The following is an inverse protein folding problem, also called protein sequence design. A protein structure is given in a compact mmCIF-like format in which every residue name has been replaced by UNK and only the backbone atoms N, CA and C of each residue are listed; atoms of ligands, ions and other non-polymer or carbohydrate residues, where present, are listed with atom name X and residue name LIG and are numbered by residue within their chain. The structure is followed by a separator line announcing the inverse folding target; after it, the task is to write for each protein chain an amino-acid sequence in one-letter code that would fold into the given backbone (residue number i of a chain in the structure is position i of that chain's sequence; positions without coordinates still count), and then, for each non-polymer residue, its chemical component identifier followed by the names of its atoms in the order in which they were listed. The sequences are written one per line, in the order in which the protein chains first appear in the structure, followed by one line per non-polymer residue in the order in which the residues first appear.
data_IF_720189960282
#
_entry.id   IF_720189960282
#
_cell.length_a   1.000
_cell.length_b   1.000
_cell.length_c   1.000
_cell.angle_alpha   90.00
_cell.angle_beta   90.00
_cell.angle_gamma   90.00
#
_symmetry.space_group_name_H-M   'P 1'
#
loop_
_entity.id
_entity.type
_entity.pdbx_description
1 polymer ?
#
# COMPACT_ATOMS: atom_id res chain seq x y z
N UNK A 1 16.25 -24.12 -1.05
CA UNK A 1 15.22 -24.32 0.54
C UNK A 1 15.62 -23.20 1.23
N UNK A 2 15.06 -21.69 1.15
CA UNK A 2 14.96 -20.42 1.89
C UNK A 2 14.72 -21.18 3.33
N UNK A 3 16.11 -20.66 4.11
CA UNK A 3 15.59 -21.37 6.00
C UNK A 3 14.57 -20.50 6.83
N UNK A 4 13.77 -21.45 7.17
CA UNK A 4 12.92 -21.11 7.86
C UNK A 4 13.47 -19.49 9.17
N UNK A 5 14.18 -19.66 9.51
CA UNK A 5 15.62 -18.87 10.07
C UNK A 5 15.69 -17.62 9.67
N UNK A 6 15.82 -17.38 8.47
CA UNK A 6 15.58 -16.10 7.79
C UNK A 6 14.25 -15.52 7.78
N UNK A 7 12.94 -15.97 7.46
CA UNK A 7 11.52 -15.43 7.54
C UNK A 7 11.28 -14.76 8.87
N UNK A 8 11.56 -15.56 9.87
CA UNK A 8 11.49 -15.07 11.25
C UNK A 8 12.11 -13.85 12.07
N UNK A 9 13.54 -13.60 11.35
CA UNK A 9 14.27 -12.58 11.30
C UNK A 9 14.34 -11.44 11.02
N UNK A 10 13.64 -11.53 9.73
CA UNK A 10 12.90 -10.26 8.95
C UNK A 10 12.02 -10.31 8.83
N UNK A 11 10.63 -11.08 10.04
CA UNK A 11 9.37 -10.33 10.15
C UNK A 11 9.58 -9.38 11.29
N UNK A 12 10.50 -9.57 12.60
CA UNK A 12 11.24 -9.38 13.43
C UNK A 12 11.50 -7.96 13.24
N UNK A 13 12.43 -7.66 12.31
CA UNK A 13 12.97 -6.63 12.32
C UNK A 13 11.82 -5.59 11.39
N UNK A 14 11.09 -6.12 10.82
CA UNK A 14 9.75 -5.09 10.46
C UNK A 14 8.94 -4.80 11.36
N UNK A 15 8.33 -6.11 12.12
CA UNK A 15 7.54 -5.90 13.24
C UNK A 15 8.37 -4.72 13.97
N UNK A 16 9.58 -4.80 14.80
CA UNK A 16 10.16 -3.83 15.22
C UNK A 16 10.28 -2.21 14.86
N UNK A 17 10.76 -2.27 13.65
CA UNK A 17 10.95 -1.20 12.45
C UNK A 17 9.34 -0.29 12.62
N UNK A 18 8.35 -0.97 12.53
CA UNK A 18 7.05 -0.30 11.94
C UNK A 18 6.46 -0.02 13.26
N UNK A 19 6.68 -0.70 14.38
CA UNK A 19 6.27 -0.26 16.13
C UNK A 19 6.94 0.90 16.70
N UNK A 20 8.09 1.10 16.10
CA UNK A 20 8.78 2.49 16.43
C UNK A 20 8.50 3.52 16.04
N UNK A 21 8.32 3.37 14.09
CA UNK A 21 7.61 4.69 13.74
C UNK A 21 6.01 5.18 13.76
N UNK A 22 5.73 4.26 14.56
CA UNK A 22 4.05 4.18 14.71
C UNK A 22 3.23 5.89 15.10
N UNK A 23 4.40 6.15 15.88
CA UNK A 23 4.22 7.55 16.36
C UNK A 23 4.58 8.70 15.75
N UNK A 24 4.97 8.46 14.59
CA UNK A 24 5.55 9.39 13.35
C UNK A 24 5.60 9.03 12.14
N UNK A 25 4.44 8.03 12.18
CA UNK A 25 4.04 7.41 10.71
C UNK A 25 3.09 8.45 9.47
N UNK A 26 2.23 9.25 9.97
CA UNK A 26 1.75 10.13 9.57
C UNK A 26 2.89 11.26 8.85
N UNK A 27 3.82 11.30 9.54
CA UNK A 27 5.13 12.13 9.27
C UNK A 27 5.82 12.12 8.07
N UNK A 28 5.93 10.63 8.19
CA UNK A 28 7.13 9.80 7.15
C UNK A 28 6.81 9.84 5.90
N UNK A 29 5.45 9.40 5.81
CA UNK A 29 5.10 7.87 4.72
C UNK A 29 3.79 9.25 3.91
N UNK A 30 3.97 9.23 2.27
CA UNK A 30 2.52 9.59 1.93
C UNK A 30 1.47 8.93 2.21
N UNK A 31 0.42 10.16 2.47
CA UNK A 31 -0.58 9.90 2.90
C UNK A 31 -1.54 9.73 1.80
N UNK A 32 -2.18 8.60 1.28
CA UNK A 32 -3.28 8.46 0.55
C UNK A 32 -4.72 8.97 0.87
N UNK A 33 -4.69 9.57 1.81
CA UNK A 33 -6.06 9.87 2.45
C UNK A 33 -6.13 11.37 2.79
N UNK A 34 -4.96 12.06 2.30
CA UNK A 34 -4.42 13.90 2.61
C UNK A 34 -5.08 14.13 1.54
N UNK A 35 -5.55 15.85 1.98
CA UNK A 35 -6.43 16.63 1.12
C UNK A 35 -5.81 16.59 -0.22
N UNK A 36 -6.19 16.56 -1.36
CA UNK A 36 -6.06 16.98 -3.14
C UNK A 36 -6.01 15.89 -3.88
N UNK A 37 -5.81 14.57 -2.53
CA UNK A 37 -5.22 13.35 -2.92
C UNK A 37 -6.43 13.28 -3.75
N UNK A 38 -6.25 12.44 -5.57
CA UNK A 38 -7.54 11.97 -6.01
C UNK A 38 -6.91 10.09 -6.01
N UNK A 39 -8.32 9.51 -5.11
CA UNK A 39 -8.36 8.36 -4.35
C UNK A 39 -9.51 7.73 -4.89
N UNK A 40 -9.69 6.60 -5.64
CA UNK A 40 -10.49 5.61 -6.47
C UNK A 40 -11.13 5.15 -5.05
N UNK A 41 -10.48 4.41 -4.06
CA UNK A 41 -10.91 3.70 -3.15
C UNK A 41 -11.98 3.80 -2.41
N UNK A 42 -12.36 5.57 -2.09
CA UNK A 42 -13.11 5.86 -1.58
C UNK A 42 -14.55 5.73 -2.39
N UNK A 43 -14.63 6.17 -3.51
CA UNK A 43 -15.83 5.58 -4.67
C UNK A 43 -15.93 4.19 -4.77
N UNK A 44 -15.10 3.33 -4.57
CA UNK A 44 -14.85 1.85 -4.69
C UNK A 44 -15.67 1.30 -3.79
N UNK A 45 -15.03 1.77 -2.39
CA UNK A 45 -16.08 1.88 -1.05
C UNK A 45 -17.31 2.06 -0.72
N UNK A 46 -17.58 3.10 -1.75
CA UNK A 46 -19.19 3.81 -1.73
C UNK A 46 -20.00 2.97 -2.39
N UNK A 47 -19.29 2.04 -3.48
CA UNK A 47 -20.22 1.57 -4.67
C UNK A 47 -20.85 -0.01 -3.47
N UNK A 48 -20.05 -0.21 -2.46
CA UNK A 48 -20.81 -1.84 -1.93
C UNK A 48 -21.98 -1.60 -1.25
N UNK A 49 -22.60 -2.24 -2.10
CA UNK A 49 -24.21 -2.26 -1.64
C UNK A 49 -24.53 -2.98 -0.28
N UNK A 50 -25.29 -2.55 0.79
CA UNK A 50 -25.50 -2.80 1.85
C UNK A 50 -24.39 -2.89 2.72
N UNK A 51 -24.08 -2.30 3.14
CA UNK A 51 -22.66 -2.78 3.86
C UNK A 51 -22.70 -3.02 5.82
N UNK A 52 -23.84 -2.28 6.12
CA UNK A 52 -24.23 -2.10 7.24
C UNK A 52 -24.48 -3.90 7.96
N UNK A 53 -24.92 -5.06 6.47
CA UNK A 53 -24.43 -6.12 6.48
C UNK A 53 -23.81 -6.72 6.76
N UNK A 54 -22.45 -6.32 5.89
CA UNK A 54 -21.00 -6.78 5.72
C UNK A 54 -20.13 -6.42 6.86
N UNK A 55 -18.79 -7.42 6.14
CA UNK A 55 -17.86 -7.80 7.33
C UNK A 55 -16.90 -6.97 6.42
N UNK A 56 -15.97 -6.24 6.95
CA UNK A 56 -15.13 -5.75 5.87
C UNK A 56 -13.83 -5.34 7.16
N UNK A 57 -12.12 -6.22 6.33
CA UNK A 57 -11.32 -5.96 6.69
C UNK A 57 -10.15 -5.24 6.00
N UNK A 58 -9.69 -4.55 6.96
CA UNK A 58 -8.52 -3.79 6.77
C UNK A 58 -7.17 -4.45 7.07
N UNK A 59 -6.45 -4.93 6.10
CA UNK A 59 -5.35 -5.76 6.25
C UNK A 59 -4.05 -5.05 5.96
N UNK A 60 -3.27 -5.24 7.23
CA UNK A 60 -2.23 -4.02 7.80
C UNK A 60 -2.36 -2.72 7.96
N UNK A 61 -3.71 -2.64 8.09
CA UNK A 61 -4.42 -0.85 8.97
C UNK A 61 -3.20 -0.46 9.05
N UNK A 62 -2.23 -0.56 9.87
CA UNK A 62 -1.03 0.53 10.33
C UNK A 62 -1.77 1.53 11.34
N UNK A 63 -1.27 2.86 11.24
CA UNK A 63 -2.35 3.57 12.13
C UNK A 63 -3.87 3.72 12.31
N UNK A 64 -4.53 3.12 11.66
CA UNK A 64 -5.81 3.02 11.55
C UNK A 64 -6.26 4.16 10.59
N UNK A 65 -6.04 4.69 9.39
CA UNK A 65 -6.82 5.90 8.83
C UNK A 65 -8.08 5.60 8.31
N UNK A 66 -8.16 4.38 8.27
CA UNK A 66 -9.14 3.93 7.30
C UNK A 66 -10.43 3.54 8.69
N UNK A 67 -10.49 3.69 9.76
CA UNK A 67 -10.93 2.57 10.66
C UNK A 67 -12.05 3.40 10.75
N UNK A 68 -11.77 4.60 11.43
CA UNK A 68 -13.31 5.13 11.56
C UNK A 68 -14.25 5.36 10.35
N UNK A 69 -14.01 5.63 8.99
CA UNK A 69 -15.02 5.42 8.15
C UNK A 69 -15.43 4.12 7.69
N UNK A 70 -14.87 2.96 8.26
CA UNK A 70 -15.49 1.72 7.72
C UNK A 70 -16.31 1.39 8.43
N UNK A 71 -16.04 1.80 10.12
CA UNK A 71 -17.02 1.88 11.22
C UNK A 71 -17.42 2.28 11.16
N UNK A 72 -17.82 3.09 10.74
CA UNK A 72 -19.46 4.26 10.34
C UNK A 72 -20.10 3.14 9.09
N UNK A 73 -19.60 2.96 8.27
CA UNK A 73 -20.38 2.34 7.29
C UNK A 73 -20.75 0.90 7.69
N UNK A 74 -19.51 -0.35 7.57
CA UNK A 74 -19.97 -1.48 7.68
C UNK A 74 -20.60 -2.12 8.92
N UNK A 75 -21.38 -3.22 8.99
CA UNK A 75 -21.36 -3.87 10.25
C UNK A 75 -20.67 -4.30 10.89
N UNK A 76 -19.50 -4.86 10.34
CA UNK A 76 -18.29 -5.57 10.90
C UNK A 76 -16.98 -4.76 10.45
N UNK A 77 -16.03 -4.64 11.47
CA UNK A 77 -14.29 -4.37 10.70
C UNK A 77 -13.75 -5.59 11.39
N UNK A 78 -13.02 -5.73 10.36
CA UNK A 78 -11.56 -6.46 10.66
C UNK A 78 -10.41 -5.68 10.83
N UNK A 79 -9.95 -5.24 12.00
CA UNK A 79 -8.06 -4.40 11.82
C UNK A 79 -7.17 -5.32 12.02
N UNK A 80 -6.67 -5.40 10.74
CA UNK A 80 -4.87 -6.50 11.36
C UNK A 80 -3.62 -5.39 10.77
N UNK A 81 -2.89 -5.77 11.56
CA UNK A 81 -1.77 -5.55 11.72
C UNK A 81 -0.78 -6.48 12.50
N UNK A 82 0.47 -6.71 11.67
CA UNK A 82 1.28 -7.64 12.31
C UNK A 82 2.01 -6.50 13.59
N UNK A 83 2.14 -5.60 13.89
CA UNK A 83 3.15 -4.50 14.50
C UNK A 83 1.86 -4.04 16.05
N UNK A 84 2.11 -4.38 16.97
CA UNK A 84 1.35 -4.10 18.00
C UNK A 84 1.59 -2.75 18.28
N UNK A 85 2.27 -1.55 18.08
CA UNK A 85 2.90 -0.28 18.03
C UNK A 85 1.82 0.26 17.21
N UNK A 86 0.84 -0.08 15.69
CA UNK A 86 0.55 0.32 15.04
C UNK A 86 -1.01 -0.21 15.70
N UNK A 87 -1.29 -1.10 15.88
CA UNK A 87 -2.57 -1.56 16.70
C UNK A 87 -2.93 -0.74 17.92
N UNK A 88 -2.00 -0.05 18.23
CA UNK A 88 -2.30 0.96 19.73
C UNK A 88 -2.44 1.82 19.12
N UNK A 89 -1.86 2.49 18.21
CA UNK A 89 -2.15 3.71 17.81
C UNK A 89 -3.69 4.11 16.88
N UNK A 90 -3.81 2.92 16.19
CA UNK A 90 -5.09 2.54 15.39
C UNK A 90 -6.49 2.39 16.15
N UNK A 91 -6.24 1.93 17.79
CA UNK A 91 -7.10 2.00 18.95
C UNK A 91 -7.53 3.47 19.10
N UNK A 92 -6.68 4.39 19.09
CA UNK A 92 -6.87 5.38 19.68
C UNK A 92 -7.62 6.58 18.67
N UNK A 93 -8.07 5.77 17.80
CA UNK A 93 -8.68 6.46 16.46
C UNK A 93 -10.29 6.73 16.23
N UNK A 94 -10.41 5.75 17.48
CA UNK A 94 -12.16 4.85 17.47
C UNK A 94 -12.75 5.95 18.32
N UNK A 95 -13.72 6.31 18.11
CA UNK A 95 -14.40 6.60 19.25
C UNK A 95 -15.50 5.28 20.22
N UNK A 96 -15.96 5.37 21.13
CA UNK A 96 -16.44 4.28 21.86
C UNK A 96 -17.61 3.23 21.05
N UNK A 97 -18.20 4.13 19.79
CA UNK A 97 -19.54 3.38 19.43
C UNK A 97 -19.03 2.44 17.93
N UNK A 98 -17.77 3.29 17.29
CA UNK A 98 -16.71 2.75 16.37
C UNK A 98 -16.26 1.30 16.89
N UNK A 99 -15.48 1.30 18.07
CA UNK A 99 -14.88 0.49 18.74
C UNK A 99 -15.27 -0.84 18.53
N UNK A 100 -16.69 -0.66 18.82
CA UNK A 100 -17.55 -1.82 19.40
C UNK A 100 -17.89 -2.86 18.31
N UNK A 101 -17.41 -2.39 17.03
CA UNK A 101 -17.29 -2.61 15.37
C UNK A 101 -16.53 -3.26 14.64
N UNK A 102 -14.98 -2.82 15.37
CA UNK A 102 -14.19 -3.04 15.19
C UNK A 102 -13.37 -4.69 16.05
N UNK A 103 -13.03 -5.22 15.06
CA UNK A 103 -12.10 -6.49 16.02
C UNK A 103 -10.48 -6.08 15.25
N UNK A 104 -9.55 -6.00 16.41
CA UNK A 104 -7.94 -5.83 16.08
C UNK A 104 -7.53 -7.38 16.30
N UNK A 105 -6.68 -7.26 15.40
CA UNK A 105 -6.06 -9.05 15.37
C UNK A 105 -4.06 -8.92 15.15
N UNK A 106 -3.83 -9.39 16.31
CA UNK A 106 -2.18 -8.80 15.53
C UNK A 106 -1.69 -10.27 15.33
N UNK A 107 -1.28 -9.93 13.50
CA UNK A 107 -0.31 -10.87 13.22
C UNK A 107 -0.37 -10.67 11.42
N UNK A 108 0.34 -11.11 11.24
CA UNK A 108 0.84 -10.95 9.56
C UNK A 108 -0.13 -12.11 8.88
N UNK A 109 -0.02 -10.52 7.61
CA UNK A 109 -1.28 -11.04 6.16
C UNK A 109 -1.72 -12.16 5.84
N UNK A 110 -0.34 -13.04 6.23
CA UNK A 110 -1.00 -14.65 5.33
C UNK A 110 -1.03 -15.31 6.19
N UNK A 111 -1.84 -15.27 7.45
CA UNK A 111 -2.55 -15.81 8.68
C UNK A 111 -3.55 -15.36 8.59
N UNK A 112 -4.67 -16.06 8.32
CA UNK A 112 -5.94 -15.84 7.89
C UNK A 112 -6.92 -17.00 7.83
N UNK A 113 -6.27 -18.05 7.89
CA UNK A 113 -6.78 -19.05 7.72
C UNK A 113 -8.48 -19.52 9.17
N UNK A 114 -8.67 -19.02 10.04
CA UNK A 114 -9.80 -18.82 10.92
C UNK A 114 -10.59 -18.11 10.02
N UNK A 115 -10.41 -17.05 9.21
CA UNK A 115 -11.04 -15.88 8.84
C UNK A 115 -11.66 -16.36 7.37
N UNK A 116 -11.46 -18.21 6.94
CA UNK A 116 -12.25 -18.60 5.30
C UNK A 116 -13.25 -18.10 5.38
N UNK A 117 -13.90 -17.22 4.08
CA UNK A 117 -14.91 -17.57 4.05
C UNK A 117 -15.46 -16.42 4.43
N UNK A 118 -14.96 -15.60 5.45
CA UNK A 118 -15.72 -14.98 6.79
C UNK A 118 -15.98 -13.20 6.35
N UNK A 119 -15.41 -12.75 4.87
CA UNK A 119 -14.74 -11.34 5.07
C UNK A 119 -15.84 -10.79 3.56
N UNK A 120 -16.44 -10.61 3.29
CA UNK A 120 -17.19 -9.73 2.22
C UNK A 120 -16.35 -8.58 1.21
N UNK A 121 -16.00 -7.76 2.15
CA UNK A 121 -14.30 -6.70 1.42
C UNK A 121 -13.17 -6.80 2.26
N UNK A 122 -12.16 -6.88 1.17
CA UNK A 122 -10.75 -6.91 2.09
C UNK A 122 -10.38 -5.22 1.44
N UNK A 123 -9.50 -5.22 2.41
CA UNK A 123 -9.03 -3.71 1.88
C UNK A 123 -7.15 -3.77 2.25
N UNK A 124 -6.85 -3.53 1.70
CA UNK A 124 -5.30 -3.16 1.71
C UNK A 124 -4.32 -2.31 1.38
N UNK A 125 -4.28 -1.34 2.01
CA UNK A 125 -3.49 0.40 1.45
C UNK A 125 -2.19 0.34 1.77
N UNK A 126 -0.95 0.07 0.78
CA UNK A 126 0.26 0.20 0.92
C UNK A 126 1.25 -0.74 2.09
N UNK A 127 0.21 -2.03 2.11
CA UNK A 127 1.06 -3.15 3.01
C UNK A 127 0.95 -4.13 2.29
N UNK A 128 0.47 -4.25 1.08
CA UNK A 128 1.34 -5.29 0.21
C UNK A 128 2.86 -4.65 -0.41
N UNK A 129 3.84 -4.46 0.53
CA UNK A 129 5.00 -4.19 0.15
C UNK A 129 6.09 -4.90 1.15
N UNK A 130 5.90 -6.12 0.99
CA UNK A 130 6.80 -7.26 0.79
C UNK A 130 7.75 -7.37 0.21
N UNK A 131 8.94 -7.45 0.55
CA UNK A 131 10.34 -7.77 -0.34
C UNK A 131 10.26 -9.31 -1.14
N UNK A 132 9.87 -10.27 -0.59
CA UNK A 132 9.41 -11.69 -1.16
C UNK A 132 8.34 -12.19 -1.88
N UNK A 133 8.34 -12.37 -3.36
CA UNK A 133 7.52 -12.29 -4.01
C UNK A 133 6.53 -13.75 -3.37
N UNK A 134 7.52 -14.38 -2.76
CA UNK A 134 6.33 -16.27 -2.39
C UNK A 134 5.67 -15.57 -1.34
N UNK A 135 6.27 -14.54 -0.73
CA UNK A 135 5.23 -14.23 0.56
C UNK A 135 3.91 -13.45 0.07
N UNK A 136 4.23 -12.31 -0.54
CA UNK A 136 2.84 -11.76 -1.81
C UNK A 136 2.09 -12.88 -2.16
N UNK A 137 2.61 -13.57 -3.16
CA UNK A 137 1.80 -14.78 -3.45
C UNK A 137 1.09 -15.60 -2.39
N UNK A 138 1.86 -15.82 -1.28
CA UNK A 138 0.55 -16.54 -0.06
C UNK A 138 0.05 -15.22 0.32
N UNK A 139 0.17 -14.09 0.64
CA UNK A 139 -0.83 -13.85 0.98
C UNK A 139 -1.62 -13.20 0.04
N UNK A 140 -1.42 -12.75 -0.73
CA UNK A 140 -2.99 -13.03 -1.87
C UNK A 140 -4.26 -14.40 -1.37
N UNK A 141 -2.97 -15.25 -1.64
CA UNK A 141 -3.54 -16.68 -1.56
C UNK A 141 -4.60 -16.02 -0.24
N UNK A 142 -3.82 -15.98 0.66
CA UNK A 142 -4.92 -15.71 2.20
C UNK A 142 -6.01 -15.26 1.91
N UNK A 143 -5.64 -14.03 1.75
CA UNK A 143 -6.85 -13.05 1.29
C UNK A 143 -7.91 -13.69 0.53
N UNK A 144 -7.66 -14.01 -0.46
CA UNK A 144 -8.48 -15.26 -1.24
C UNK A 144 -9.37 -16.08 -0.44
N UNK A 145 -8.95 -16.74 0.09
CA UNK A 145 -9.45 -17.55 0.70
C UNK A 145 -10.34 -17.08 2.02
N UNK A 146 -9.87 -16.21 2.27
CA UNK A 146 -10.91 -15.57 3.58
C UNK A 146 -12.15 -14.90 2.91
N UNK A 147 -12.02 -14.29 1.94
CA UNK A 147 -12.85 -13.39 0.89
C UNK A 147 -14.28 -14.62 0.98
N UNK A 148 -15.80 -14.35 0.88
CA UNK A 148 -16.58 -14.99 0.45
C UNK A 148 -16.68 -15.20 -1.33
N UNK A 149 -17.65 -16.11 -1.65
CA UNK A 149 -17.94 -16.40 -2.85
C UNK A 149 -18.51 -14.78 -3.23
N UNK A 150 -17.93 -14.00 -4.60
CA UNK A 150 -18.49 -12.78 -5.00
C UNK A 150 -17.48 -11.53 -4.17
N UNK A 151 -16.86 -11.73 -3.04
CA UNK A 151 -16.57 -10.61 -2.22
C UNK A 151 -15.48 -10.07 -2.71
N UNK A 152 -15.01 -8.93 -2.46
CA UNK A 152 -14.15 -8.19 -3.18
C UNK A 152 -12.68 -8.03 -2.58
N UNK A 153 -11.33 -7.54 -3.16
CA UNK A 153 -10.38 -7.03 -2.79
C UNK A 153 -10.26 -5.64 -3.48
N UNK A 154 -9.83 -4.98 -2.70
CA UNK A 154 -9.29 -3.71 -2.67
C UNK A 154 -8.08 -2.79 -2.27
N UNK A 155 -7.56 -2.25 -3.13
CA UNK A 155 -6.07 -2.13 -2.51
C UNK A 155 -5.45 -0.56 -3.63
N UNK A 156 -4.08 -0.41 -2.31
CA UNK A 156 -3.08 0.45 -3.19
C UNK A 156 -1.55 0.31 -3.08
N UNK A 157 -1.18 0.12 -3.85
CA UNK A 157 0.17 -0.37 -3.92
C UNK A 157 1.53 0.91 -4.33
N UNK A 158 2.21 1.12 -3.85
CA UNK A 158 3.64 1.92 -4.29
C UNK A 158 3.76 1.88 -5.81
N UNK A 159 4.01 2.41 -7.12
CA UNK A 159 4.08 2.86 -8.12
C UNK A 159 5.53 2.97 -8.95
N UNK A 160 6.45 1.74 -8.93
CA UNK A 160 8.00 1.99 -9.62
C UNK A 160 7.74 2.51 -11.24
N UNK A 161 7.12 2.63 -11.81
CA UNK A 161 6.85 3.29 -12.69
C UNK A 161 6.42 4.98 -12.60
N UNK A 162 5.70 5.85 -11.74
CA UNK A 162 5.43 6.69 -11.05
C UNK A 162 7.18 7.29 -10.87
N UNK A 163 7.60 6.56 -9.69
CA UNK A 163 9.41 6.85 -9.49
C UNK A 163 9.81 7.33 -10.88
N UNK A 164 9.86 6.08 -12.31
CA UNK A 164 10.36 6.42 -13.87
C UNK A 164 9.77 7.79 -14.26
N UNK A 165 8.85 7.70 -13.78
CA UNK A 165 7.79 9.00 -14.62
C UNK A 165 8.71 10.44 -14.31
N UNK A 166 8.58 10.80 -12.76
CA UNK A 166 9.46 11.68 -12.11
C UNK A 166 10.68 12.11 -12.55
N UNK A 167 11.78 10.81 -12.73
CA UNK A 167 12.93 10.36 -13.07
C UNK A 167 12.83 11.30 -14.66
N UNK A 168 11.96 10.99 -15.39
CA UNK A 168 12.28 11.14 -16.98
C UNK A 168 11.90 13.01 -16.98
N UNK A 169 11.06 13.42 -15.86
CA UNK A 169 10.84 15.06 -15.71
C UNK A 169 11.92 15.47 -15.55
N UNK A 170 12.43 14.96 -14.25
CA UNK A 170 13.75 15.70 -14.08
C UNK A 170 15.04 15.46 -14.98
N UNK A 171 14.99 14.15 -15.80
CA UNK A 171 16.15 14.27 -17.05
C UNK A 171 15.69 15.34 -17.74
N UNK A 172 14.47 15.60 -18.28
CA UNK A 172 14.11 16.14 -19.03
C UNK A 172 14.53 17.62 -18.71
N UNK A 173 13.95 17.82 -17.92
CA UNK A 173 14.36 19.97 -17.05
C UNK A 173 15.94 19.70 -16.96
N UNK A 174 16.90 18.40 -16.65
CA UNK A 174 18.39 19.04 -17.05
C UNK A 174 18.41 19.06 -18.10
N UNK A 175 18.07 18.74 -19.51
CA UNK A 175 18.74 18.88 -20.61
C UNK A 175 18.01 20.30 -20.91
N UNK A 176 17.00 21.27 -20.91
CA UNK A 176 16.86 21.94 -20.91
C UNK A 176 17.33 23.09 -20.42
N UNK A 177 17.79 22.72 -19.17
CA UNK A 177 18.82 23.79 -18.51
C UNK A 177 20.14 23.89 -19.21
N UNK A 178 20.75 22.71 -20.25
CA UNK A 178 22.01 22.58 -20.80
C UNK A 178 22.69 22.02 -20.72
N UNK A 179 22.77 21.29 -19.61
CA UNK A 179 23.21 19.83 -19.33
C UNK A 179 23.36 18.52 -20.39
N UNK A 180 24.89 18.58 -20.46
CA UNK A 180 24.86 17.34 -21.19
C UNK A 180 24.29 15.98 -20.73
N UNK A 181 23.87 15.49 -22.23
CA UNK A 181 23.21 14.15 -21.52
C UNK A 181 23.88 13.34 -20.50
N UNK A 182 24.93 13.16 -20.22
CA UNK A 182 25.66 12.17 -19.31
C UNK A 182 25.54 12.86 -17.96
N UNK A 183 26.02 14.09 -17.80
CA UNK A 183 25.31 15.43 -16.62
C UNK A 183 24.03 14.92 -16.28
N UNK A 184 23.07 15.19 -17.25
CA UNK A 184 21.83 15.11 -16.69
C UNK A 184 20.99 13.72 -16.22
N UNK A 185 21.42 12.67 -16.78
CA UNK A 185 21.51 11.06 -16.25
C UNK A 185 22.04 11.57 -14.68
N UNK A 186 23.38 12.07 -14.55
CA UNK A 186 23.90 11.64 -13.21
C UNK A 186 22.88 12.87 -12.18
N UNK A 187 22.47 13.84 -13.31
CA UNK A 187 21.87 14.29 -11.76
C UNK A 187 20.34 14.15 -11.49
N UNK A 188 19.95 13.31 -12.40
CA UNK A 188 18.80 12.47 -12.59
C UNK A 188 19.12 11.84 -11.52
N UNK A 189 19.85 10.48 -11.41
CA UNK A 189 19.97 9.60 -10.74
C UNK A 189 20.40 9.86 -9.26
N UNK A 190 20.83 11.39 -9.05
CA UNK A 190 21.10 11.82 -7.79
C UNK A 190 19.73 12.33 -7.17
N UNK A 191 19.05 12.80 -7.62
CA UNK A 191 17.73 13.51 -7.24
C UNK A 191 16.61 12.99 -7.05
N UNK A 192 16.11 11.62 -7.93
CA UNK A 192 15.42 10.81 -7.85
C UNK A 192 15.58 9.45 -7.27
N UNK A 193 16.98 9.72 -6.48
CA UNK A 193 17.45 8.51 -5.32
C UNK A 193 17.59 7.22 -5.95
N UNK A 194 18.10 7.37 -6.91
CA UNK A 194 18.05 5.73 -8.03
C UNK A 194 18.43 4.83 -7.19
N UNK A 195 19.36 4.67 -5.72
CA UNK A 195 20.58 4.28 -5.29
C UNK A 195 19.56 3.05 -4.51
N UNK A 196 18.38 3.70 -4.20
CA UNK A 196 17.29 3.11 -3.51
C UNK A 196 16.42 2.12 -4.09
N UNK A 197 16.13 2.49 -5.34
CA UNK A 197 15.48 1.14 -6.11
C UNK A 197 16.03 0.58 -7.03
N UNK A 198 16.01 -0.66 -7.09
CA UNK A 198 15.73 -2.45 -8.23
C UNK A 198 14.49 -1.89 -9.10
N UNK A 199 14.80 -0.73 -10.17
CA UNK A 199 14.11 -0.77 -11.70
C UNK A 199 13.43 -1.87 -12.04
N UNK A 200 14.26 -2.98 -12.18
CA UNK A 200 13.69 -4.13 -12.82
C UNK A 200 12.61 -4.96 -12.02
N UNK A 201 12.71 -5.25 -10.51
CA UNK A 201 11.86 -5.95 -10.07
C UNK A 201 11.12 -4.96 -9.47
N UNK A 202 11.09 -3.77 -9.37
CA UNK A 202 10.44 -3.27 -7.82
C UNK A 202 10.70 -3.21 -6.68
N UNK A 203 12.42 -3.49 -6.69
CA UNK A 203 12.11 -3.31 -5.30
C UNK A 203 13.81 -1.40 -4.63
N UNK A 204 12.44 -1.52 -3.39
CA UNK A 204 13.40 -0.54 -2.69
C UNK A 204 14.10 -0.68 -1.53
N UNK A 205 15.10 -0.01 -0.91
CA UNK A 205 15.39 -0.03 -0.07
C UNK A 205 16.37 1.20 0.99
N UNK A 206 15.58 1.54 2.07
CA UNK A 206 15.95 2.70 2.45
C UNK A 206 16.19 2.29 4.19
N UNK A 207 17.35 2.83 4.78
CA UNK A 207 17.55 2.43 6.27
C UNK A 207 17.50 1.23 6.41
N UNK A 208 17.78 0.34 5.95
CA UNK A 208 17.49 -1.13 6.57
C UNK A 208 16.22 -1.68 6.01
N UNK A 209 15.02 -0.71 5.67
CA UNK A 209 13.49 -1.10 5.15
C UNK A 209 13.76 -2.15 4.39
N UNK A 210 13.32 -2.72 3.43
CA UNK A 210 13.42 -3.49 2.21
C UNK A 210 11.34 -3.62 1.67
N UNK A 211 11.14 -2.98 0.65
CA UNK A 211 9.95 -2.55 -0.10
C UNK A 211 9.88 -3.16 -1.27
N UNK A 212 8.32 -3.78 -1.48
CA UNK A 212 8.23 -3.62 -2.92
C UNK A 212 7.46 -2.37 -3.39
N UNK A 213 8.22 -1.90 -4.66
CA UNK A 213 6.98 -1.15 -5.14
C UNK A 213 6.60 -2.01 -6.85
N UNK A 214 5.47 -1.47 -7.29
CA UNK A 214 4.62 -2.58 -8.26
C UNK A 214 4.74 -2.00 -9.39
N UNK A 215 4.65 -2.77 -10.69
CA UNK A 215 4.13 -2.22 -11.99
C UNK A 215 2.62 -2.95 -12.40
N UNK A 216 2.18 -2.15 -13.33
CA UNK A 216 0.34 -2.62 -13.22
C UNK A 216 0.20 -3.89 -13.95
N UNK A 217 1.46 -4.54 -14.90
CA UNK A 217 0.99 -5.70 -15.46
C UNK A 217 1.30 -7.30 -13.86
N UNK A 218 2.34 -6.31 -13.20
CA UNK A 218 2.84 -6.99 -12.17
C UNK A 218 1.36 -7.88 -11.34
N UNK A 219 0.07 -6.31 -10.48
CA UNK A 219 -0.69 -6.36 -10.16
C UNK A 219 -1.79 -7.29 -10.49
N UNK A 220 -1.68 -7.34 -11.85
CA UNK A 220 -2.47 -8.05 -12.54
C UNK A 220 -2.65 -9.50 -13.16
N UNK A 221 -1.20 -9.49 -12.87
CA UNK A 221 -0.85 -11.41 -12.71
C UNK A 221 -0.81 -12.04 -11.48
N UNK A 222 -0.31 -11.25 -10.38
CA UNK A 222 -0.16 -11.60 -8.89
C UNK A 222 -1.66 -12.22 -8.61
N UNK A 223 -2.91 -10.88 -8.44
CA UNK A 223 -3.95 -11.00 -8.09
C UNK A 223 -4.97 -12.19 -9.41
N UNK A 224 -4.54 -12.36 -10.26
CA UNK A 224 -4.90 -13.76 -11.25
C UNK A 224 -4.63 -14.94 -11.09
N UNK A 225 -3.08 -15.25 -10.45
CA UNK A 225 -2.76 -16.28 -10.44
C UNK A 225 -3.28 -16.36 -8.82
N UNK A 226 -3.88 -15.56 -7.91
CA UNK A 226 -4.10 -15.83 -7.19
C UNK A 226 -5.49 -16.21 -6.95
N UNK A 227 -6.38 -16.39 -8.06
CA UNK A 227 -7.61 -16.93 -8.48
C UNK A 227 -9.00 -15.44 -8.21
N UNK A 228 -7.97 -14.33 -8.44
CA UNK A 228 -8.98 -13.16 -8.44
C UNK A 228 -9.56 -13.08 -9.96
N UNK A 229 -10.71 -12.28 -9.94
CA UNK A 229 -11.29 -12.09 -11.37
C UNK A 229 -11.51 -10.54 -11.41
N UNK A 230 -12.57 -10.02 -12.70
CA UNK A 230 -12.97 -9.06 -12.68
C UNK A 230 -12.05 -7.54 -12.18
N UNK A 231 -10.65 -7.66 -12.32
CA UNK A 231 -9.35 -6.73 -12.21
C UNK A 231 -9.68 -5.28 -12.42
N UNK A 232 -9.71 -4.31 -11.95
CA UNK A 232 -9.41 -3.36 -12.84
C UNK A 232 -8.42 -2.32 -11.52
N UNK A 233 -7.57 -1.32 -12.47
CA UNK A 233 -6.80 -0.66 -12.16
C UNK A 233 -6.92 0.87 -12.29
N UNK A 234 -6.72 1.69 -11.06
CA UNK A 234 -6.68 3.03 -11.41
C UNK A 234 -5.61 3.95 -10.78
N UNK A 235 -5.16 5.43 -11.34
CA UNK A 235 -4.04 5.65 -10.21
C UNK A 235 -4.70 6.37 -8.99
N UNK A 236 -3.98 6.59 -8.15
CA UNK A 236 -4.32 7.29 -6.67
C UNK A 236 -3.17 8.10 -7.26
N UNK A 237 -4.02 9.51 -7.68
CA UNK A 237 -2.86 10.59 -7.95
C UNK A 237 -2.44 11.89 -6.85
N UNK A 238 -1.47 12.15 -6.71
CA UNK A 238 -0.80 12.89 -5.26
C UNK A 238 -0.11 14.33 -6.25
N UNK A 239 -1.20 15.40 -5.96
CA UNK A 239 -0.66 16.37 -5.85
C UNK A 239 1.20 16.56 -6.04
N UNK A 240 1.21 17.15 -6.99
CA UNK A 240 3.31 17.22 -6.36
C UNK A 240 3.66 18.54 -5.66
N UNK A 241 3.95 18.31 -4.34
CA UNK A 241 3.82 18.56 -3.06
C UNK A 241 6.38 18.45 -3.38
N UNK A 242 6.43 19.81 -2.33
CA UNK A 242 7.83 20.01 -1.95
C UNK A 242 8.49 18.60 -1.59
N UNK A 243 7.58 17.11 -1.04
CA UNK A 243 8.21 16.03 -1.02
C UNK A 243 9.32 15.39 -1.82
N UNK A 244 9.27 15.74 -3.25
CA UNK A 244 9.89 15.72 -4.07
C UNK A 244 11.20 16.37 -4.13
N UNK A 245 10.96 17.40 -3.24
CA UNK A 245 12.50 18.14 -2.86
C UNK A 245 13.14 18.72 -4.17
N UNK A 246 13.09 20.01 -3.72
CA UNK A 246 13.68 21.44 -4.02
C UNK A 246 13.14 21.91 -5.38
N UNK A 247 14.26 22.77 -5.89
CA UNK A 247 13.92 23.53 -7.04
C UNK A 247 12.88 23.38 -8.56
N UNK A 248 12.75 22.24 -8.53
CA UNK A 248 11.61 21.69 -9.45
C UNK A 248 9.96 22.22 -9.75
N UNK A 249 10.19 22.97 -10.62
CA UNK A 249 8.43 23.52 -10.91
C UNK A 249 8.00 22.27 -11.71
N UNK A 250 7.28 20.71 -10.89
CA UNK A 250 6.59 19.97 -11.90
C UNK A 250 5.16 19.90 -11.71
N UNK A 251 4.54 21.14 -11.10
CA UNK A 251 2.96 21.02 -11.40
C UNK A 251 2.23 21.44 -12.56
N UNK A 252 3.21 22.15 -13.41
CA UNK A 252 2.52 22.40 -14.76
C UNK A 252 2.39 20.20 -15.46
N UNK A 253 2.93 19.49 -15.02
CA UNK A 253 2.84 18.05 -14.88
C UNK A 253 2.10 16.82 -14.51
N UNK A 254 1.05 15.92 -14.93
CA UNK A 254 0.48 15.04 -14.41
C UNK A 254 1.00 14.56 -13.22
N UNK A 255 0.14 14.55 -12.07
CA UNK A 255 0.56 14.12 -10.99
C UNK A 255 1.71 12.75 -11.15
N UNK A 256 2.16 12.54 -9.97
CA UNK A 256 2.54 11.56 -9.43
C UNK A 256 1.75 10.50 -8.90
N UNK A 257 1.42 8.91 -8.57
CA UNK A 257 0.66 7.93 -8.28
C UNK A 257 1.01 6.87 -8.25
N UNK A 258 0.05 6.41 -6.80
CA UNK A 258 0.29 4.99 -6.63
C UNK A 258 -1.00 4.00 -7.50
N UNK A 259 -1.08 2.55 -7.74
CA UNK A 259 -2.05 2.03 -8.12
C UNK A 259 -2.84 1.29 -6.76
N UNK A 260 -4.51 2.11 -6.85
CA UNK A 260 -5.24 1.59 -6.94
C UNK A 260 -5.60 0.35 -7.78
N UNK A 261 -6.39 -0.76 -7.09
CA UNK A 261 -6.57 -2.13 -7.60
C UNK A 261 -7.52 -2.64 -7.10
N UNK A 262 -8.96 -3.13 -7.58
CA UNK A 262 -9.67 -3.59 -7.02
C UNK A 262 -10.06 -5.32 -7.87
N UNK A 263 -10.30 -6.47 -7.04
CA UNK A 263 -11.12 -7.86 -8.01
C UNK A 263 -11.66 -8.43 -7.14
N UNK A 264 -12.80 -9.34 -8.05
CA UNK A 264 -13.43 -10.08 -7.09
C UNK A 264 -12.68 -11.67 -6.95
N UNK A 265 -13.34 -12.15 -5.80
CA UNK A 265 -13.17 -13.45 -5.14
C UNK A 265 -13.94 -14.81 -6.05
#
# INVERSE_FOLDING_TARGET
MINVSDRDGTLRNQKRHWSRHAANYDDVFIDPFAEGVENPLWMALGAVADPGGKTVADLGCGTGPLLPSLAERFGRVIALDFAPGMLEQARKRLGPQQARRVRFLERPMDDLDDLAEQIDVAVSVNSLVMPDERLIDRTLRAIRRSLRAGGRVMGIVPSIDSIQYHSMLLLDQALEQGLTPAEARRFTAYHAEHRYYDFAFGGFRFEGLRQKFWFPFEVEYRLSKAGFRDLSLEKVLYPWHDLFGGDFDLKAHPPSWDWFFQAVA
#
